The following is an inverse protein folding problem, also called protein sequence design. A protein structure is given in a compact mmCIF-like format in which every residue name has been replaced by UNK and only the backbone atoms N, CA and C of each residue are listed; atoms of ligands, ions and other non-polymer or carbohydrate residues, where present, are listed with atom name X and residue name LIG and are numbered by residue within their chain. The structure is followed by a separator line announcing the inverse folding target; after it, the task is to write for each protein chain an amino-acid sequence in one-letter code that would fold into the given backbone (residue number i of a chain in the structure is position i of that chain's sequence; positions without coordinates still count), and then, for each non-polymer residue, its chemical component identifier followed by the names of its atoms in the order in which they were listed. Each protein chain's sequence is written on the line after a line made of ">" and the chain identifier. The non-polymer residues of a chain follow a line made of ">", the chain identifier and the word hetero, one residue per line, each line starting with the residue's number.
data_IF_985583934808
#
_entry.id   IF_985583934808
#
_cell.length_a   1.000
_cell.length_b   1.000
_cell.length_c   1.000
_cell.angle_alpha   90.00
_cell.angle_beta   90.00
_cell.angle_gamma   90.00
#
_symmetry.space_group_name_H-M   'P 1'
#
loop_
_entity.id
_entity.type
_entity.pdbx_description
1 polymer ?
#
# COMPACT_ATOMS: atom_id res chain seq x y z
N UNK A 1 10.21 -7.55 12.93
CA UNK A 1 9.22 -7.37 11.16
C UNK A 1 7.78 -6.54 11.97
N UNK A 2 8.39 -5.42 11.67
CA UNK A 2 7.44 -4.14 12.14
C UNK A 2 6.07 -5.03 12.05
N UNK A 3 4.64 -4.57 12.74
CA UNK A 3 3.30 -4.59 12.56
C UNK A 3 2.77 -4.25 11.35
N UNK A 4 2.94 -2.90 10.87
CA UNK A 4 3.11 -1.98 9.55
C UNK A 4 3.38 -2.37 8.60
N UNK A 5 4.62 -2.87 8.52
CA UNK A 5 4.71 -3.56 6.92
C UNK A 5 4.32 -5.19 6.94
N UNK A 6 3.70 -5.78 7.83
CA UNK A 6 2.93 -6.92 7.91
C UNK A 6 1.62 -6.67 7.16
N UNK A 7 0.88 -5.83 7.92
CA UNK A 7 0.08 -5.52 7.62
C UNK A 7 -0.27 -4.79 6.15
N UNK A 8 0.40 -3.72 5.92
CA UNK A 8 0.61 -3.42 4.13
C UNK A 8 1.07 -4.30 3.10
N UNK A 9 1.50 -5.61 3.80
CA UNK A 9 2.42 -6.92 2.85
C UNK A 9 1.08 -7.60 2.51
N UNK A 10 -0.02 -7.69 3.65
CA UNK A 10 -1.43 -8.12 3.25
C UNK A 10 -2.33 -7.29 2.33
N UNK A 11 -2.36 -6.13 2.41
CA UNK A 11 -3.06 -4.98 1.48
C UNK A 11 -2.32 -5.58 0.25
N UNK A 12 -1.05 -5.59 -0.07
CA UNK A 12 -0.31 -5.75 -1.48
C UNK A 12 -0.74 -7.02 -2.22
N UNK A 13 -0.66 -7.98 -1.37
CA UNK A 13 -1.14 -9.26 -1.60
C UNK A 13 -2.64 -9.46 -1.81
N UNK A 14 -3.39 -8.64 -1.48
CA UNK A 14 -4.61 -8.48 -1.66
C UNK A 14 -4.86 -7.55 -2.82
N UNK A 15 -4.49 -6.51 -2.83
CA UNK A 15 -4.66 -6.39 -4.04
C UNK A 15 -4.36 -7.09 -5.41
N UNK A 16 -3.33 -7.74 -5.31
CA UNK A 16 -2.29 -8.32 -6.54
C UNK A 16 -3.86 -9.30 -6.78
N UNK A 17 -4.26 -9.97 -5.86
CA UNK A 17 -5.02 -10.86 -5.92
C UNK A 17 -6.57 -10.10 -6.48
N UNK A 18 -6.88 -9.25 -6.44
CA UNK A 18 -8.21 -8.30 -6.77
C UNK A 18 -7.66 -7.97 -8.74
N UNK A 19 -6.92 -7.82 -8.50
CA UNK A 19 -5.68 -7.19 -10.20
C UNK A 19 -6.35 -8.51 -11.02
N UNK A 20 -5.22 -9.80 -10.39
CA UNK A 20 -4.87 -11.10 -11.14
C UNK A 20 -6.53 -11.37 -11.73
N UNK A 21 -7.70 -11.55 -10.32
CA UNK A 21 -8.29 -11.87 -11.03
C UNK A 21 -9.08 -11.00 -11.75
N UNK A 22 -9.32 -9.70 -11.83
CA UNK A 22 -9.26 -8.75 -12.78
C UNK A 22 -8.88 -8.81 -13.83
N UNK A 23 -8.06 -9.39 -14.82
CA UNK A 23 -7.42 -9.87 -15.31
C UNK A 23 -7.84 -11.23 -16.07
N UNK A 24 -7.93 -12.26 -15.49
CA UNK A 24 -8.77 -13.44 -15.76
C UNK A 24 -9.75 -13.26 -16.05
N UNK A 25 -10.71 -12.16 -15.68
CA UNK A 25 -12.06 -12.03 -16.59
C UNK A 25 -11.99 -11.21 -17.61
N UNK A 26 -11.02 -9.95 -17.45
CA UNK A 26 -10.81 -9.23 -18.84
C UNK A 26 -9.78 -9.17 -19.52
N UNK A 27 -8.29 -9.73 -20.29
CA UNK A 27 -7.35 -10.11 -20.38
C UNK A 27 -6.67 -8.68 -21.13
N UNK A 28 -7.78 -7.89 -21.59
CA UNK A 28 -7.08 -6.99 -22.03
C UNK A 28 -7.29 -5.44 -21.38
N UNK A 29 -7.72 -5.56 -20.21
CA UNK A 29 -8.06 -4.41 -18.85
C UNK A 29 -6.51 -3.89 -18.04
N UNK A 30 -6.01 -5.65 -17.93
CA UNK A 30 -5.00 -5.06 -17.10
C UNK A 30 -3.60 -5.51 -17.58
N UNK A 31 -2.54 -4.55 -17.52
CA UNK A 31 -1.47 -5.43 -18.44
C UNK A 31 -0.25 -6.44 -16.85
N UNK A 32 -0.10 -7.55 -17.95
CA UNK A 32 0.99 -8.54 -17.26
C UNK A 32 1.88 -8.01 -16.40
N UNK A 33 2.86 -7.05 -16.94
CA UNK A 33 4.24 -6.22 -16.23
C UNK A 33 3.44 -5.48 -14.91
N UNK A 34 2.10 -5.05 -15.03
CA UNK A 34 2.04 -4.62 -13.40
C UNK A 34 2.04 -5.13 -12.56
N UNK A 35 1.00 -6.49 -13.15
CA UNK A 35 1.12 -7.81 -11.97
C UNK A 35 2.42 -8.64 -11.65
N UNK A 36 3.52 -8.49 -12.42
CA UNK A 36 4.70 -8.96 -12.27
C UNK A 36 5.33 -7.93 -11.18
N UNK A 37 5.85 -6.78 -11.78
CA UNK A 37 5.93 -5.80 -10.98
C UNK A 37 5.35 -5.90 -9.29
N UNK A 38 4.27 -5.65 -9.14
CA UNK A 38 3.34 -5.83 -8.01
C UNK A 38 3.83 -7.12 -7.21
N UNK A 39 4.21 -8.46 -8.07
CA UNK A 39 4.98 -9.17 -7.38
C UNK A 39 6.25 -9.01 -6.30
N UNK A 40 7.09 -8.77 -7.80
CA UNK A 40 8.42 -8.16 -7.27
C UNK A 40 8.79 -7.28 -6.25
N UNK A 41 7.34 -6.71 -6.58
CA UNK A 41 7.63 -5.44 -4.69
C UNK A 41 7.41 -6.16 -3.21
N UNK A 42 6.54 -7.10 -3.74
CA UNK A 42 5.97 -8.02 -2.71
C UNK A 42 7.32 -8.72 -1.90
N UNK A 43 7.72 -9.50 -3.29
CA UNK A 43 8.82 -10.39 -2.53
C UNK A 43 10.21 -9.53 -2.45
N UNK A 44 10.95 -8.41 -2.94
CA UNK A 44 11.51 -7.26 -2.23
C UNK A 44 10.84 -6.80 -1.02
N UNK A 45 10.28 -7.02 -0.46
CA UNK A 45 9.53 -6.03 0.81
C UNK A 45 9.56 -7.20 2.13
N UNK A 46 9.39 -8.75 1.25
CA UNK A 46 9.29 -9.44 2.38
C UNK A 46 11.01 -9.83 2.31
N UNK A 47 11.63 -9.87 1.32
CA UNK A 47 13.07 -10.27 1.50
C UNK A 47 13.88 -8.89 2.22
N UNK A 48 12.96 -8.14 2.81
CA UNK A 48 13.46 -6.31 2.74
C UNK A 48 14.83 -6.20 2.46
N UNK A 49 14.78 -6.34 1.20
CA UNK A 49 15.84 -5.72 0.18
C UNK A 49 15.63 -4.14 -0.30
N UNK A 50 16.63 -3.80 0.10
CA UNK A 50 16.64 -1.98 0.71
C UNK A 50 15.58 -1.46 -0.81
N UNK A 51 15.56 -2.28 -2.46
CA UNK A 51 15.16 -1.92 -3.07
C UNK A 51 13.35 -1.70 -3.00
N UNK A 52 12.64 -2.62 -2.44
CA UNK A 52 11.47 -3.05 -2.29
C UNK A 52 10.36 -1.85 -2.29
N UNK A 53 10.72 -0.54 -1.36
CA UNK A 53 10.24 0.43 -1.17
C UNK A 53 10.28 1.35 -2.39
N UNK A 54 11.35 1.55 -2.88
CA UNK A 54 11.60 2.44 -4.64
C UNK A 54 11.21 1.60 -5.49
N UNK A 55 10.88 0.16 -5.31
CA UNK A 55 10.35 -0.51 -6.56
C UNK A 55 8.72 -0.69 -6.82
N UNK A 56 8.42 -0.30 -4.98
CA UNK A 56 6.29 0.00 -4.92
C UNK A 56 6.45 1.25 -5.06
N UNK A 57 6.93 2.31 -4.55
CA UNK A 57 6.54 3.80 -5.27
C UNK A 57 6.56 4.17 -6.56
N UNK A 58 7.73 3.58 -7.39
CA UNK A 58 7.42 3.54 -9.02
C UNK A 58 6.16 3.18 -9.47
N UNK A 59 5.80 1.93 -8.86
CA UNK A 59 4.85 1.02 -9.63
C UNK A 59 3.52 1.83 -9.48
N UNK A 60 3.17 2.69 -7.81
CA UNK A 60 2.07 2.99 -7.54
C UNK A 60 2.16 4.35 -8.57
N UNK A 61 2.86 4.89 -8.56
CA UNK A 61 2.73 6.19 -8.91
C UNK A 61 3.17 6.40 -10.84
N UNK A 62 3.38 5.06 -11.30
CA UNK A 62 3.30 4.69 -12.76
C UNK A 62 1.78 4.20 -12.64
N UNK A 63 1.42 3.57 -12.09
CA UNK A 63 -0.30 3.04 -12.13
C UNK A 63 -1.29 4.00 -12.16
N UNK A 64 -0.94 4.92 -10.63
CA UNK A 64 -1.74 6.65 -10.49
C UNK A 64 -1.84 7.35 -11.81
N UNK A 65 -0.63 7.54 -12.52
CA UNK A 65 -0.45 8.30 -13.68
C UNK A 65 -0.96 7.55 -15.18
N UNK A 66 -0.31 6.48 -15.05
CA UNK A 66 -0.47 5.93 -16.45
C UNK A 66 -1.72 4.68 -16.78
N UNK A 67 -2.52 4.52 -15.02
CA UNK A 67 -3.14 3.18 -15.48
C UNK A 67 -4.38 3.90 -14.38
N UNK A 68 -4.96 5.04 -14.28
CA UNK A 68 -6.05 5.47 -13.22
C UNK A 68 -7.07 4.46 -13.36
N UNK A 69 -7.14 3.83 -14.11
CA UNK A 69 -8.68 2.93 -14.34
C UNK A 69 -8.45 1.78 -13.03
N UNK A 70 -7.12 1.16 -12.28
CA UNK A 70 -6.80 0.24 -11.53
C UNK A 70 -6.78 0.94 -10.10
N UNK A 71 -6.78 2.04 -9.84
CA UNK A 71 -6.35 2.86 -8.83
C UNK A 71 -7.72 2.45 -7.48
N UNK A 72 -8.99 2.26 -8.24
CA UNK A 72 -9.89 1.83 -7.04
C UNK A 72 -9.96 0.37 -6.76
N UNK A 73 -9.13 -0.65 -7.25
CA UNK A 73 -8.67 -1.92 -6.56
C UNK A 73 -7.18 -1.82 -5.79
N UNK A 74 -6.63 -0.42 -5.85
CA UNK A 74 -5.16 -0.40 -4.81
C UNK A 74 -5.94 0.24 -3.78
N UNK A 75 -5.36 -0.02 -2.53
CA UNK A 75 -5.90 0.18 -1.36
C UNK A 75 -5.00 2.25 -1.04
N UNK A 76 -5.69 2.30 -0.91
CA UNK A 76 -5.59 3.71 -0.50
C UNK A 76 -3.79 4.22 0.92
N UNK A 77 -3.87 3.40 1.82
CA UNK A 77 -3.06 2.70 2.28
C UNK A 77 -1.79 2.80 1.90
N UNK A 78 -1.64 2.06 0.75
CA UNK A 78 -0.77 1.45 0.06
C UNK A 78 0.02 3.07 -0.54
N UNK A 79 -0.81 4.03 -0.82
CA UNK A 79 -0.03 5.28 -1.09
C UNK A 79 0.47 6.22 -0.02
N UNK A 80 -0.03 5.92 1.30
CA UNK A 80 0.35 6.28 2.52
C UNK A 80 2.16 5.85 2.87
N UNK A 81 1.58 4.54 2.78
CA UNK A 81 3.12 3.43 3.38
C UNK A 81 3.90 3.67 2.53
N UNK A 82 4.07 3.89 1.01
CA UNK A 82 5.02 4.50 -0.65
C UNK A 82 5.67 5.65 0.04
N UNK A 83 4.55 6.62 0.57
CA UNK A 83 4.87 7.81 0.73
C UNK A 83 5.44 8.69 -0.90
N UNK A 84 5.96 9.85 -0.29
CA UNK A 84 6.52 10.60 -1.58
C UNK A 84 5.57 11.61 -2.77
N UNK A 85 5.45 10.95 -3.91
CA UNK A 85 4.57 11.32 -5.04
C UNK A 85 3.60 10.38 -4.90
N UNK A 86 3.04 9.05 -4.30
CA UNK A 86 2.13 8.48 -4.16
C UNK A 86 0.95 9.67 -3.11
N UNK A 87 1.81 10.39 -2.02
CA UNK A 87 0.55 10.90 -1.42
C UNK A 87 -0.12 12.22 -1.75
N UNK A 88 0.14 12.42 -3.55
CA UNK A 88 -0.66 13.65 -3.89
C UNK A 88 -2.00 12.62 -4.46
N UNK A 89 -1.87 11.76 -4.60
CA UNK A 89 -2.84 11.32 -4.78
C UNK A 89 -4.02 10.44 -3.64
N UNK A 90 -3.75 10.85 -2.65
CA UNK A 90 -4.39 11.18 -1.48
C UNK A 90 -5.42 12.47 -1.18
N UNK A 91 -6.52 12.33 -1.00
CA UNK A 91 -7.44 13.26 -0.38
C UNK A 91 -7.00 14.06 0.87
N UNK A 92 -7.16 15.13 1.47
CA UNK A 92 -6.10 16.60 2.75
C UNK A 92 -7.15 15.19 3.59
N UNK A 93 -8.84 14.72 3.78
CA UNK A 93 -9.12 14.06 4.78
C UNK A 93 -8.56 12.38 4.96
N UNK A 94 -7.99 12.18 4.08
CA UNK A 94 -7.45 11.06 3.90
C UNK A 94 -5.82 11.17 4.59
N UNK A 95 -5.22 12.17 4.33
CA UNK A 95 -3.59 12.10 4.78
C UNK A 95 -4.11 13.10 6.39
N UNK A 96 -5.02 13.18 6.56
CA UNK A 96 -5.06 13.81 8.14
C UNK A 96 -5.28 12.40 9.06
N UNK A 97 -6.53 11.56 8.32
CA UNK A 97 -6.36 10.20 9.07
C UNK A 97 -5.41 9.24 9.47
N UNK A 98 -4.23 9.32 8.10
CA UNK A 98 -3.42 8.46 8.07
C UNK A 98 -2.55 9.23 9.11
N UNK A 99 -2.19 10.56 9.02
CA UNK A 99 -1.22 11.06 9.56
C UNK A 99 -1.57 10.96 11.45
N UNK A 100 -3.14 11.09 11.48
CA UNK A 100 -3.27 10.94 12.98
C UNK A 100 -2.74 9.13 13.59
N UNK A 101 -2.93 8.26 12.33
CA UNK A 101 -2.78 6.49 12.66
C UNK A 101 -1.18 6.51 12.85
N UNK A 102 -0.79 7.49 12.79
CA UNK A 102 1.00 7.37 12.93
C UNK A 102 1.33 8.14 14.24
N UNK A 103 0.56 9.31 14.08
CA UNK A 103 0.60 9.60 15.75
C UNK A 103 0.20 8.74 16.94
N UNK A 104 -0.82 8.46 16.68
CA UNK A 104 -1.23 7.24 17.57
C UNK A 104 0.15 6.03 17.84
N UNK A 105 0.65 5.73 16.62
CA UNK A 105 1.82 4.53 16.94
C UNK A 105 3.20 5.07 17.54
N UNK A 106 3.13 6.37 17.34
CA UNK A 106 4.16 7.15 17.81
C UNK A 106 4.17 7.54 19.23
N UNK A 107 3.35 7.90 19.56
CA UNK A 107 2.50 8.05 21.00
C UNK A 107 2.56 6.81 21.89
N UNK A 108 1.78 5.71 21.49
CA UNK A 108 2.39 4.13 22.24
C UNK A 108 3.55 3.56 21.91
N UNK A 109 4.18 3.76 20.62
CA UNK A 109 6.18 3.60 20.88
C UNK A 109 6.38 4.16 21.77
N UNK A 110 6.08 5.30 21.79
CA UNK A 110 7.17 6.41 23.13
C UNK A 110 6.75 6.19 24.15
N UNK A 111 5.49 5.64 25.05
CA UNK A 111 4.93 4.95 25.97
C UNK A 111 5.16 3.36 26.44
N UNK A 112 5.68 2.77 25.31
CA UNK A 112 5.95 1.30 25.34
C UNK A 112 5.01 0.75 25.18
N UNK A 113 3.68 0.76 24.82
CA UNK A 113 2.52 0.05 24.69
C UNK A 113 2.51 -0.39 23.69
N UNK A 114 1.84 -1.88 23.56
CA UNK A 114 1.74 -2.54 22.35
C UNK A 114 0.96 -1.56 21.32
N UNK A 115 1.00 -1.06 20.17
CA UNK A 115 0.31 -0.32 19.37
C UNK A 115 -0.26 -1.79 18.06
N UNK A 116 -1.67 -1.75 18.27
CA UNK A 116 -2.31 -2.63 16.99
C UNK A 116 -3.04 -1.72 15.78
N UNK A 117 -1.90 -1.73 14.70
CA UNK A 117 -2.19 -1.12 13.37
C UNK A 117 -3.22 -1.44 12.64
N UNK A 118 -3.53 -2.26 13.12
CA UNK A 118 -4.83 -2.97 11.94
C UNK A 118 -6.18 -2.27 12.80
N UNK A 119 -5.79 -2.60 13.66
CA UNK A 119 -7.49 -2.08 14.81
C UNK A 119 -7.34 -0.77 14.97
N UNK A 120 -6.57 0.20 15.21
CA UNK A 120 -6.48 1.70 15.21
C UNK A 120 -6.52 1.73 13.67
N UNK A 121 -6.13 1.51 12.79
CA UNK A 121 -6.69 1.95 11.23
C UNK A 121 -8.08 1.61 10.82
N UNK A 122 -8.70 0.15 12.00
CA UNK A 122 -10.05 -0.16 11.17
C UNK A 122 -11.16 0.39 12.03
N UNK A 123 -10.81 1.60 13.21
CA UNK A 123 -11.57 2.39 13.83
C UNK A 123 -11.21 3.80 13.71
N UNK A 124 -10.71 4.10 12.60
CA UNK A 124 -10.77 5.66 11.86
C UNK A 124 -11.07 5.41 10.76
N UNK A 125 -11.76 4.20 10.56
CA UNK A 125 -12.64 4.04 9.02
C UNK A 125 -14.17 4.89 8.83
#
# INVERSE_FOLDING_TARGET
>A
MSERLDYHLGLLKNTQTRLLNASKQDSTAISEEILQQLQLVIDQLVQQTGSGYESGHDLLANIATHHPQLMPAIDRDLLWFFGGDCLHFLADDEIERFQRLEDMAAEAESDGKTFDYQAAHGALR
#
